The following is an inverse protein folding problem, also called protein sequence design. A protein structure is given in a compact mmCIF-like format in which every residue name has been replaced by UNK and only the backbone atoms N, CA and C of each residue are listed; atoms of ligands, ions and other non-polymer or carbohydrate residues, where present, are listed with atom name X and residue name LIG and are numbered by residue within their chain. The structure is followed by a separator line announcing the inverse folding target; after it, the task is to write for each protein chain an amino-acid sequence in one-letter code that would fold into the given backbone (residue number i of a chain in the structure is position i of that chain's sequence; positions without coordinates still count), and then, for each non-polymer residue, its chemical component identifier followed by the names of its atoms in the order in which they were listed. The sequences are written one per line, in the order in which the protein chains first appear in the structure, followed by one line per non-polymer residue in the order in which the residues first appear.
data_IF_031615165151
#
_entry.id   IF_031615165151
#
_cell.length_a   1.000
_cell.length_b   1.000
_cell.length_c   1.000
_cell.angle_alpha   90.00
_cell.angle_beta   90.00
_cell.angle_gamma   90.00
#
_symmetry.space_group_name_H-M   'P 1'
#
loop_
_entity.id
_entity.type
_entity.pdbx_description
1 polymer ?
#
# COMPACT_ATOMS: atom_id res chain seq x y z
N UNK A 1 2.00 3.08 8.70
CA UNK A 1 2.75 3.10 7.42
C UNK A 1 1.71 3.02 6.27
N UNK A 2 1.49 1.80 5.84
CA UNK A 2 0.85 1.98 4.34
C UNK A 2 -1.11 2.82 4.26
N UNK A 3 -1.57 2.48 5.34
CA UNK A 3 -2.50 3.70 5.62
C UNK A 3 -2.73 4.80 5.45
N UNK A 4 -1.35 5.58 5.80
CA UNK A 4 -0.99 6.88 5.71
C UNK A 4 -0.08 6.88 4.03
N UNK A 5 0.41 6.55 3.66
CA UNK A 5 0.93 6.55 2.43
C UNK A 5 -0.58 6.68 1.49
N UNK A 6 -1.79 5.39 1.91
CA UNK A 6 -2.80 5.46 0.35
C UNK A 6 -3.10 7.28 0.58
N UNK A 7 -3.47 7.50 2.19
CA UNK A 7 -4.09 8.90 2.47
C UNK A 7 -3.48 9.61 1.59
N UNK A 8 -1.59 9.79 1.98
CA UNK A 8 -1.01 11.15 1.21
C UNK A 8 -0.79 10.70 -0.13
N UNK A 9 -1.07 10.25 -0.71
CA UNK A 9 -0.91 9.61 -2.27
C UNK A 9 -2.87 9.94 -2.97
N UNK A 10 -3.54 9.94 -2.03
CA UNK A 10 -5.04 10.14 -2.78
C UNK A 10 -5.13 11.91 -2.21
N UNK A 11 -4.35 12.71 -0.88
CA UNK A 11 -4.46 13.78 -1.10
C UNK A 11 -3.84 14.90 -1.91
N UNK A 12 -2.42 13.47 -2.45
CA UNK A 12 -1.70 14.39 -3.02
C UNK A 12 -2.50 14.54 -4.51
N UNK A 13 -3.51 13.66 -5.33
CA UNK A 13 -4.24 13.69 -5.90
C UNK A 13 -5.53 14.85 -6.44
N UNK A 14 -6.09 14.36 -5.14
CA UNK A 14 -7.09 15.40 -4.88
C UNK A 14 -6.65 17.15 -5.03
N UNK A 15 -5.35 17.43 -4.29
CA UNK A 15 -4.58 18.75 -4.55
C UNK A 15 -4.38 18.98 -5.85
N UNK A 16 -4.10 17.80 -6.59
CA UNK A 16 -3.56 18.76 -7.93
C UNK A 16 -5.07 18.60 -8.65
N UNK A 17 -6.05 17.73 -8.68
CA UNK A 17 -7.36 17.85 -9.51
C UNK A 17 -7.84 19.47 -8.70
N UNK A 18 -7.49 20.07 -7.80
CA UNK A 18 -7.99 21.38 -7.14
C UNK A 18 -7.06 22.25 -7.70
N UNK A 19 -5.54 22.18 -7.95
CA UNK A 19 -4.72 23.05 -8.95
C UNK A 19 -5.57 22.96 -10.24
N UNK A 20 -5.73 22.09 -11.10
CA UNK A 20 -6.16 22.27 -12.28
C UNK A 20 -7.96 23.18 -11.84
N UNK A 21 -8.47 23.18 -11.30
CA UNK A 21 -10.02 23.52 -11.07
C UNK A 21 -9.57 25.14 -10.73
N UNK A 22 -8.85 25.54 -9.54
CA UNK A 22 -8.37 26.85 -9.16
C UNK A 22 -7.67 27.94 -9.83
N UNK A 23 -6.64 26.63 -10.34
CA UNK A 23 -5.56 27.91 -11.12
C UNK A 23 -5.57 27.80 -12.75
N UNK A 24 -6.52 27.02 -13.42
CA UNK A 24 -6.52 26.24 -14.78
C UNK A 24 -5.83 25.37 -14.66
N UNK A 25 -5.99 24.92 -16.46
CA UNK A 25 -5.18 23.72 -17.13
C UNK A 25 -3.66 24.22 -17.31
N UNK A 26 -2.91 23.43 -17.02
CA UNK A 26 -1.76 23.31 -17.18
C UNK A 26 -1.54 23.77 -19.02
N UNK A 27 -0.62 24.18 -19.17
CA UNK A 27 -0.27 24.35 -21.17
C UNK A 27 0.14 23.16 -21.22
N UNK A 28 0.31 23.34 -22.80
CA UNK A 28 0.96 22.25 -23.77
C UNK A 28 2.18 21.39 -22.62
N UNK A 29 3.27 22.40 -22.45
CA UNK A 29 4.33 21.82 -21.87
C UNK A 29 4.55 21.54 -20.13
N UNK A 30 3.51 21.95 -19.62
CA UNK A 30 3.31 21.11 -18.10
C UNK A 30 2.54 20.17 -17.74
N UNK A 31 2.21 19.48 -18.92
CA UNK A 31 1.05 18.50 -19.16
C UNK A 31 1.79 17.01 -18.77
N UNK A 32 3.41 17.70 -19.17
CA UNK A 32 4.56 16.48 -19.23
C UNK A 32 4.34 15.92 -17.42
N UNK A 33 4.63 17.18 -17.10
CA UNK A 33 5.28 17.26 -15.27
C UNK A 33 3.71 16.74 -14.44
N UNK A 34 2.63 16.72 -14.96
CA UNK A 34 0.94 16.75 -14.24
C UNK A 34 1.37 15.11 -14.39
N UNK A 35 0.97 14.39 -15.76
CA UNK A 35 0.89 12.97 -16.15
C UNK A 35 2.47 12.57 -14.93
N UNK A 36 3.23 12.68 -15.23
CA UNK A 36 4.41 12.27 -14.36
C UNK A 36 4.11 11.90 -12.79
N UNK A 37 3.44 12.81 -12.52
CA UNK A 37 3.18 13.06 -11.30
C UNK A 37 1.85 12.69 -10.91
N UNK A 38 1.11 12.61 -11.29
CA UNK A 38 -0.22 11.57 -11.15
C UNK A 38 0.20 10.51 -11.70
N UNK A 39 0.83 9.77 -12.31
CA UNK A 39 1.31 8.55 -12.58
C UNK A 39 2.04 7.74 -11.37
N UNK A 40 2.67 8.74 -11.02
CA UNK A 40 3.46 8.09 -10.07
C UNK A 40 2.74 8.29 -8.73
N UNK A 41 1.81 8.80 -8.59
CA UNK A 41 0.84 8.74 -7.67
C UNK A 41 -0.28 7.30 -7.74
N UNK A 42 -0.63 7.47 -9.11
CA UNK A 42 -1.17 5.90 -9.33
C UNK A 42 -0.51 4.48 -8.90
N UNK A 43 0.78 4.68 -9.74
CA UNK A 43 1.57 3.36 -9.91
C UNK A 43 1.76 3.50 -8.31
N UNK A 44 1.92 4.19 -7.18
CA UNK A 44 2.38 4.06 -6.07
C UNK A 44 1.25 3.15 -4.98
N UNK A 45 -0.22 3.78 -5.61
CA UNK A 45 -1.42 3.50 -5.03
C UNK A 45 -1.23 1.60 -5.30
N UNK A 46 -1.45 1.84 -6.33
CA UNK A 46 -1.10 0.26 -7.25
C UNK A 46 -0.56 -0.68 -6.16
N UNK A 47 1.23 -0.32 -6.37
CA UNK A 47 2.03 -1.00 -5.72
C UNK A 47 1.53 -1.15 -4.31
N UNK A 48 1.01 -0.59 -3.21
CA UNK A 48 0.70 -0.60 -1.68
C UNK A 48 -0.61 -1.44 -1.51
N UNK A 49 -1.47 -1.00 -2.98
CA UNK A 49 -2.55 -2.54 -2.64
C UNK A 49 -2.10 -3.79 -3.56
N UNK A 50 -1.30 -4.01 -4.35
CA UNK A 50 -0.88 -5.41 -4.56
C UNK A 50 -0.04 -5.64 -4.23
N UNK A 51 1.18 -5.06 -3.47
CA UNK A 51 2.35 -5.49 -2.51
C UNK A 51 1.55 -6.42 -1.24
N UNK A 52 1.58 -7.73 -1.22
CA UNK A 52 1.35 -8.80 -0.13
C UNK A 52 2.10 -7.99 1.05
N UNK A 53 2.11 -8.09 2.00
CA UNK A 53 3.09 -7.48 3.10
C UNK A 53 4.06 -8.79 3.46
N UNK A 54 4.52 -9.20 2.76
CA UNK A 54 5.70 -10.72 2.53
C UNK A 54 6.44 -9.88 3.47
N UNK A 55 6.81 -9.15 4.27
CA UNK A 55 7.81 -8.36 5.00
C UNK A 55 8.45 -9.95 5.81
N UNK A 56 9.73 -10.19 5.35
CA UNK A 56 10.22 -11.57 5.62
C UNK A 56 10.23 -11.79 7.07
N UNK A 57 9.91 -10.64 7.86
CA UNK A 57 9.83 -11.15 9.58
C UNK A 57 8.22 -10.81 9.84
N UNK A 58 7.36 -10.78 8.89
CA UNK A 58 6.16 -11.04 9.17
C UNK A 58 5.44 -12.31 8.26
N UNK A 59 6.76 -13.16 7.05
CA UNK A 59 6.51 -14.36 7.21
C UNK A 59 7.19 -15.24 8.15
N UNK A 60 8.06 -14.89 8.98
CA UNK A 60 8.78 -15.62 9.90
C UNK A 60 7.76 -15.37 11.37
N UNK A 61 6.91 -14.44 11.90
CA UNK A 61 6.23 -14.68 12.62
C UNK A 61 4.90 -15.24 12.08
N UNK A 62 4.50 -15.51 11.28
CA UNK A 62 3.26 -16.50 10.66
C UNK A 62 3.81 -17.96 10.77
N UNK A 63 5.35 -18.25 10.13
CA UNK A 63 6.13 -19.36 10.53
C UNK A 63 5.57 -19.88 11.77
N UNK A 64 6.52 -18.51 12.85
CA UNK A 64 6.49 -18.95 14.56
C UNK A 64 5.13 -19.55 15.14
N UNK A 65 3.89 -18.47 14.23
CA UNK A 65 2.23 -18.71 15.09
C UNK A 65 1.92 -19.85 14.14
N UNK A 66 2.26 -20.64 13.09
CA UNK A 66 1.84 -22.01 13.37
C UNK A 66 2.23 -23.58 13.65
N UNK A 67 3.81 -22.88 14.04
CA UNK A 67 4.71 -24.25 14.77
C UNK A 67 4.00 -24.20 16.07
N UNK A 68 3.63 -23.09 16.38
CA UNK A 68 2.74 -22.92 18.17
C UNK A 68 1.87 -23.52 18.16
N UNK A 69 0.78 -23.72 17.13
CA UNK A 69 -0.41 -24.24 16.79
C UNK A 69 -0.10 -25.58 16.76
N UNK A 70 0.65 -26.12 15.69
CA UNK A 70 0.73 -27.38 15.98
C UNK A 70 1.20 -28.06 17.08
N UNK A 71 2.04 -27.44 18.01
CA UNK A 71 2.57 -28.22 19.18
C UNK A 71 1.11 -27.93 20.32
N UNK A 72 0.34 -27.65 20.00
CA UNK A 72 -0.66 -27.31 20.75
C UNK A 72 -1.66 -28.36 19.77
N UNK A 73 -2.05 -27.82 19.05
CA UNK A 73 -2.57 -29.78 18.12
C UNK A 73 -2.38 -30.83 18.54
N UNK A 74 -0.65 -31.14 18.55
CA UNK A 74 -0.16 -32.47 19.33
C UNK A 74 -0.42 -33.07 20.37
N UNK A 75 -0.14 -31.72 21.56
CA UNK A 75 -0.49 -31.58 22.84
C UNK A 75 -2.10 -32.14 22.94
N UNK A 76 -3.18 -31.49 22.14
CA UNK A 76 -4.42 -31.67 22.31
C UNK A 76 -5.20 -32.90 21.77
N UNK A 77 -4.24 -33.84 20.42
CA UNK A 77 -4.31 -35.16 20.36
C UNK A 77 -3.44 -36.56 21.11
N UNK A 78 -3.12 -35.68 21.89
CA UNK A 78 -2.13 -36.53 22.81
C UNK A 78 -3.50 -36.75 24.40
N UNK A 79 -4.08 -36.27 24.39
CA UNK A 79 -5.00 -35.99 25.63
C UNK A 79 -6.26 -36.53 25.29
N UNK A 80 -6.51 -36.86 23.76
CA UNK A 80 -7.81 -37.78 24.17
C UNK A 80 -7.04 -39.13 23.57
#
# INVERSE_FOLDING_TARGET
MKGLSILFNLASLACLTYLMIAKGMPRNDEWGIIIAFAGANITSLIVILTAKDSSFLGLWLQRKKLEEQQKINKLNSQKD
#
